data_IF_671628180975
#
_entry.id   IF_671628180975
#
_cell.length_a   1.000
_cell.length_b   1.000
_cell.length_c   1.000
_cell.angle_alpha   90.00
_cell.angle_beta   90.00
_cell.angle_gamma   90.00
#
_symmetry.space_group_name_H-M   'P 1'
#
loop_
_entity.id
_entity.type
_entity.pdbx_description
1 polymer ?
#
# COMPACT_ATOMS: atom_id res chain seq x y z
N UNK A 1 10.77 -9.79 -35.53
CA UNK A 1 11.14 -8.74 -34.80
C UNK A 1 10.63 -8.92 -33.46
N UNK A 2 12.03 -8.71 -32.61
CA UNK A 2 12.21 -7.47 -32.08
C UNK A 2 11.56 -7.66 -30.70
N UNK A 3 11.89 -7.41 -29.27
CA UNK A 3 13.55 -7.42 -28.69
C UNK A 3 13.32 -7.65 -27.15
N UNK A 4 13.57 -8.48 -26.57
CA UNK A 4 14.81 -8.26 -25.57
C UNK A 4 14.25 -7.42 -24.64
N UNK A 5 14.43 -8.10 -23.29
CA UNK A 5 14.98 -7.69 -21.89
C UNK A 5 14.63 -8.92 -21.04
N UNK A 6 15.99 -9.52 -20.70
CA UNK A 6 16.88 -9.04 -19.80
C UNK A 6 16.41 -8.40 -18.50
N UNK A 7 16.38 -9.01 -17.13
CA UNK A 7 17.35 -10.17 -16.42
C UNK A 7 17.09 -10.10 -15.06
N UNK A 8 17.61 -11.56 -14.50
CA UNK A 8 18.11 -11.54 -12.97
C UNK A 8 17.01 -11.78 -11.87
N UNK A 9 16.12 -12.46 -11.35
CA UNK A 9 15.94 -13.04 -10.19
C UNK A 9 16.39 -14.39 -9.64
N UNK A 10 17.53 -13.93 -9.72
CA UNK A 10 18.54 -15.60 -9.09
C UNK A 10 19.50 -14.82 -7.73
N UNK A 11 19.07 -14.92 -6.70
CA UNK A 11 20.05 -15.62 -5.67
C UNK A 11 19.05 -15.63 -3.91
N UNK A 12 18.52 -16.80 -3.59
CA UNK A 12 18.46 -16.82 -2.60
C UNK A 12 19.15 -17.23 -1.31
N UNK A 13 19.31 -16.58 -0.17
CA UNK A 13 20.16 -16.55 0.97
C UNK A 13 19.72 -15.81 2.25
N UNK A 14 19.01 -15.81 3.05
CA UNK A 14 19.21 -16.92 3.75
C UNK A 14 17.54 -16.67 4.64
N UNK A 15 16.75 -18.19 4.82
CA UNK A 15 15.75 -18.43 5.62
C UNK A 15 14.58 -18.10 5.87
N UNK A 16 13.83 -17.04 5.29
CA UNK A 16 12.64 -16.65 5.20
C UNK A 16 11.71 -17.02 4.05
N UNK A 17 10.47 -17.78 4.30
CA UNK A 17 9.94 -18.20 3.05
C UNK A 17 8.80 -17.41 3.32
N UNK A 18 8.85 -16.38 2.19
CA UNK A 18 7.15 -15.69 2.02
C UNK A 18 6.93 -15.73 0.22
N UNK A 19 5.93 -17.40 0.34
CA UNK A 19 5.55 -17.47 -1.28
C UNK A 19 4.94 -16.54 -1.35
N UNK A 20 5.16 -15.30 -2.58
CA UNK A 20 4.53 -14.44 -3.10
C UNK A 20 3.49 -15.97 -4.01
N UNK A 21 2.02 -15.26 -3.95
CA UNK A 21 1.13 -16.05 -5.52
C UNK A 21 0.54 -14.55 -5.79
N UNK A 22 0.36 -14.72 -6.95
CA UNK A 22 -0.68 -14.24 -8.02
C UNK A 22 -1.40 -14.75 -8.66
N UNK A 23 -2.35 -14.36 -8.17
CA UNK A 23 -3.97 -14.66 -8.45
C UNK A 23 -4.63 -14.14 -9.78
N UNK A 24 -4.19 -14.59 -10.93
CA UNK A 24 -5.29 -14.13 -11.89
C UNK A 24 -6.63 -14.45 -11.68
N UNK A 25 -7.30 -13.37 -11.45
CA UNK A 25 -8.67 -13.64 -12.20
C UNK A 25 -9.64 -12.32 -12.05
N UNK A 26 -10.37 -12.02 -13.09
CA UNK A 26 -10.97 -10.54 -13.50
C UNK A 26 -11.50 -9.69 -12.88
N UNK A 27 -11.50 -8.55 -13.08
CA UNK A 27 -11.74 -7.63 -11.99
C UNK A 27 -11.16 -6.65 -11.18
N UNK A 28 -10.29 -6.06 -12.28
CA UNK A 28 -9.96 -4.38 -11.04
C UNK A 28 -9.93 -4.06 -10.03
N UNK A 29 -10.06 -5.62 -8.82
CA UNK A 29 -10.01 -5.57 -7.29
C UNK A 29 -8.36 -5.62 -6.76
N UNK A 30 -8.32 -4.62 -6.57
CA UNK A 30 -7.09 -4.55 -5.71
C UNK A 30 -7.05 -5.76 -4.15
N UNK A 31 -6.64 -7.08 -4.41
CA UNK A 31 -6.91 -7.92 -3.03
C UNK A 31 -6.14 -7.54 -1.98
N UNK A 32 -5.21 -7.00 -2.34
CA UNK A 32 -3.31 -6.55 -1.77
C UNK A 32 -2.14 -5.73 -2.00
N UNK A 33 -1.88 -4.58 -1.59
CA UNK A 33 -1.01 -3.86 -2.44
C UNK A 33 0.05 -3.58 -1.37
N UNK A 34 1.18 -3.98 -1.37
CA UNK A 34 2.33 -3.66 -0.31
C UNK A 34 3.54 -2.79 -0.93
N UNK A 35 3.78 -1.44 -0.66
CA UNK A 35 4.43 -1.01 -1.40
C UNK A 35 4.98 0.21 0.41
N UNK A 36 5.37 1.17 0.34
CA UNK A 36 5.79 2.29 1.21
C UNK A 36 5.59 3.49 1.28
N UNK A 37 5.61 4.20 2.73
CA UNK A 37 4.55 5.99 2.53
C UNK A 37 5.90 6.99 2.04
N UNK A 38 5.71 7.37 1.19
CA UNK A 38 6.62 8.39 0.64
C UNK A 38 5.84 9.57 1.08
N UNK A 39 4.76 10.26 1.32
CA UNK A 39 4.61 11.35 2.22
C UNK A 39 2.59 11.53 2.60
N UNK A 40 2.98 11.88 3.64
CA UNK A 40 0.91 12.01 4.41
C UNK A 40 0.97 13.89 4.74
N UNK A 41 0.09 14.12 3.99
CA UNK A 41 -0.62 14.90 3.83
C UNK A 41 -1.65 15.19 5.12
N UNK A 42 -2.27 16.56 5.65
CA UNK A 42 -3.66 16.27 5.88
C UNK A 42 -4.78 17.50 4.90
N UNK A 43 -5.89 17.35 4.82
CA UNK A 43 -6.96 18.23 4.11
C UNK A 43 -7.59 19.32 5.31
N UNK A 44 -7.85 19.88 4.60
CA UNK A 44 -8.71 21.36 5.68
C UNK A 44 -9.78 20.62 6.53
N UNK A 45 -10.37 19.45 6.28
CA UNK A 45 -11.22 18.91 6.95
C UNK A 45 -11.04 17.83 8.07
N UNK A 46 -9.43 17.89 8.34
CA UNK A 46 -8.44 17.12 9.21
C UNK A 46 -8.11 15.65 8.51
N UNK A 47 -8.80 14.84 7.35
CA UNK A 47 -8.54 13.74 7.17
C UNK A 47 -6.87 13.47 6.79
N UNK A 48 -6.59 12.18 6.75
CA UNK A 48 -5.05 12.37 6.33
C UNK A 48 -5.27 11.49 4.45
N UNK A 49 -3.88 12.24 4.05
CA UNK A 49 -3.69 11.79 2.68
C UNK A 49 -2.21 11.34 2.88
N UNK A 50 -2.38 9.92 2.37
CA UNK A 50 -1.22 8.96 2.07
C UNK A 50 -0.16 9.23 0.56
N UNK A 51 0.48 9.31 0.15
CA UNK A 51 1.33 9.57 -1.09
C UNK A 51 2.18 8.09 -0.92
N UNK A 52 2.09 7.13 -1.79
CA UNK A 52 2.67 5.88 -1.56
C UNK A 52 3.70 6.20 -2.78
N UNK A 53 4.67 5.31 -2.65
CA UNK A 53 5.86 5.27 -3.71
C UNK A 53 5.44 4.78 -4.99
N UNK A 54 4.36 4.04 -5.27
CA UNK A 54 3.84 3.93 -6.00
C UNK A 54 3.20 4.84 -7.26
N UNK A 55 3.47 5.92 -6.67
CA UNK A 55 2.57 6.77 -7.11
C UNK A 55 1.07 7.16 -6.55
N UNK A 56 0.86 6.05 -6.09
CA UNK A 56 -0.84 6.33 -6.08
C UNK A 56 -1.13 6.98 -4.38
N UNK A 57 -2.52 7.80 -4.35
CA UNK A 57 -2.83 8.61 -3.55
C UNK A 57 -4.12 7.89 -2.38
N UNK A 58 -4.03 8.27 -1.38
CA UNK A 58 -5.13 7.02 -0.62
C UNK A 58 -5.85 8.04 0.62
N UNK A 59 -6.65 8.43 0.38
CA UNK A 59 -7.65 9.50 1.56
C UNK A 59 -8.23 8.46 2.71
N UNK A 60 -8.03 8.96 4.03
CA UNK A 60 -9.04 8.79 5.18
C UNK A 60 -9.61 8.46 4.96
N UNK A 61 -10.81 7.76 5.52
CA UNK A 61 -12.27 7.81 4.66
C UNK A 61 -13.11 7.39 6.77
N UNK A 62 -12.13 7.14 7.19
CA UNK A 62 -12.56 6.78 8.95
C UNK A 62 -12.43 7.91 10.01
N UNK A 63 -13.26 7.53 10.92
CA UNK A 63 -12.45 8.70 12.27
C UNK A 63 -11.34 7.56 12.89
N UNK A 64 -10.41 7.13 12.60
CA UNK A 64 -9.51 6.63 13.21
C UNK A 64 -8.28 7.07 13.49
N UNK A 65 -7.69 7.57 14.54
CA UNK A 65 -6.86 8.86 14.86
C UNK A 65 -5.65 7.87 14.40
N UNK A 66 -4.73 8.43 13.40
CA UNK A 66 -3.93 8.14 12.86
C UNK A 66 -2.16 8.67 14.00
N UNK A 67 -1.56 7.97 15.02
CA UNK A 67 -0.03 8.46 15.10
C UNK A 67 0.88 8.91 14.15
N UNK A 68 0.54 10.31 14.12
CA UNK A 68 1.26 11.58 12.88
C UNK A 68 2.03 10.58 11.79
N UNK A 69 1.20 10.14 10.94
CA UNK A 69 1.86 9.58 9.78
C UNK A 69 2.79 10.42 9.44
N UNK A 70 3.21 11.63 9.23
CA UNK A 70 4.03 12.48 8.88
C UNK A 70 5.74 12.27 8.92
N UNK A 71 5.81 11.54 10.41
CA UNK A 71 7.23 11.39 11.34
C UNK A 71 7.51 9.69 10.73
N UNK A 72 6.24 9.25 9.94
CA UNK A 72 6.63 8.04 9.09
C UNK A 72 6.68 7.52 7.98
N UNK A 73 7.66 8.44 6.62
CA UNK A 73 8.29 8.19 5.73
C UNK A 73 9.13 7.58 5.52
N UNK A 74 8.89 6.41 4.40
CA UNK A 74 9.89 5.57 4.27
C UNK A 74 9.37 3.72 4.95
N UNK A 75 8.63 3.87 6.05
CA UNK A 75 7.69 2.74 6.29
C UNK A 75 6.87 1.69 5.44
N UNK A 76 6.79 0.50 5.55
CA UNK A 76 6.17 -0.38 5.02
C UNK A 76 4.54 -0.02 4.97
N UNK A 77 3.77 -0.11 3.69
CA UNK A 77 2.30 -0.28 3.52
C UNK A 77 1.66 -0.94 3.35
N UNK A 78 0.75 -1.58 3.98
CA UNK A 78 -0.24 -2.14 3.27
C UNK A 78 -1.51 -2.05 3.27
N UNK A 79 -1.27 -1.89 1.88
CA UNK A 79 -2.92 -1.84 1.54
C UNK A 79 -3.72 -2.56 0.94
N UNK A 80 -4.93 -3.43 1.59
CA UNK A 80 -5.78 -4.43 1.42
C UNK A 80 -7.17 -4.21 1.30
N UNK A 81 -7.99 -4.87 0.11
CA UNK A 81 -9.94 -4.83 0.13
C UNK A 81 -10.18 -4.75 1.35
N UNK A 82 -11.49 -3.70 2.00
CA UNK A 82 -12.49 -3.97 2.69
C UNK A 82 -13.62 -4.04 2.37
N UNK A 83 -14.75 -3.89 2.92
CA UNK A 83 -16.18 -4.00 2.18
C UNK A 83 -16.60 -2.26 1.54
N UNK A 84 -17.96 -2.69 0.73
CA UNK A 84 -17.79 -1.59 0.36
C UNK A 84 -17.26 -0.45 -0.70
N UNK A 85 -16.30 -1.11 -1.41
CA UNK A 85 -15.48 -0.19 -2.58
C UNK A 85 -13.97 0.60 -1.71
N UNK A 86 -13.77 0.42 0.07
CA UNK A 86 -12.96 1.23 0.23
C UNK A 86 -11.79 0.14 0.89
N UNK A 87 -10.52 0.43 1.17
CA UNK A 87 -9.65 -0.33 1.62
C UNK A 87 -8.38 -0.13 3.02
N UNK A 88 -8.03 -1.12 3.43
CA UNK A 88 -7.58 -1.00 4.92
C UNK A 88 -5.95 -0.58 4.28
N UNK A 89 -5.81 0.51 4.71
CA UNK A 89 -4.23 0.64 4.73
C UNK A 89 -3.73 1.01 6.36
N UNK A 90 -2.92 -0.49 6.00
CA UNK A 90 -2.03 -0.85 7.28
C UNK A 90 -0.34 0.20 7.38
N UNK A 91 0.67 0.95 8.12
CA UNK A 91 1.48 1.81 8.01
C UNK A 91 2.32 0.92 9.20
N UNK A 92 3.55 -0.11 9.04
CA UNK A 92 4.64 -0.76 9.71
C UNK A 92 3.52 -1.77 10.57
N UNK A 93 3.54 -1.16 12.09
CA UNK A 93 2.96 -1.58 13.04
C UNK A 93 1.54 -1.35 13.57
N UNK A 94 1.05 -0.11 13.02
CA UNK A 94 0.25 0.66 13.28
C UNK A 94 -1.30 0.14 13.55
N UNK A 95 -2.21 0.68 13.72
CA UNK A 95 -3.43 0.39 13.79
C UNK A 95 -4.21 0.77 11.94
N UNK A 96 -4.46 -0.30 11.29
CA UNK A 96 -5.19 -0.43 9.99
C UNK A 96 -6.13 0.51 10.10
N UNK A 97 -5.98 1.68 9.23
CA UNK A 97 -7.25 2.65 8.74
C UNK A 97 -7.85 2.58 7.34
N UNK A 98 -8.93 2.68 7.65
CA UNK A 98 -10.27 3.02 6.00
C UNK A 98 -9.43 3.93 5.64
N UNK A 99 -9.47 3.24 4.46
CA UNK A 99 -8.85 4.92 3.07
C UNK A 99 -9.62 4.34 1.55
N UNK A 100 -9.48 5.43 0.93
CA UNK A 100 -9.78 5.34 -0.55
C UNK A 100 -9.08 5.87 -1.39
N UNK A 101 -8.77 4.90 -2.32
CA UNK A 101 -8.32 5.47 -3.66
C UNK A 101 -8.73 6.90 -4.14
N UNK A 102 -7.52 8.16 -4.50
CA UNK A 102 -8.55 9.06 -5.23
C UNK A 102 -7.33 8.72 -6.67
#
# INVERSE_FOLDING_TARGET
>A
MERAQVDAAKRAVFGLSTPNFPAMFGGDAIESLETTLERATVTANGAWIFHLADGSTWRQIDNTRVANPRTRQGEEVRVRKAALGSYFLNLGSNRAVRVRRE
#
